data_IF_793112479789
#
_entry.id   IF_793112479789
#
_cell.length_a   1.000
_cell.length_b   1.000
_cell.length_c   1.000
_cell.angle_alpha   90.00
_cell.angle_beta   90.00
_cell.angle_gamma   90.00
#
_symmetry.space_group_name_H-M   'P 1'
#
loop_
_entity.id
_entity.type
_entity.pdbx_description
1 polymer ?
#
# COMPACT_ATOMS: atom_id res chain seq x y z
N UNK A 1 0.75 -17.72 -7.78
CA UNK A 1 0.49 -16.75 -6.78
C UNK A 1 -0.66 -16.57 -6.38
N UNK A 2 -1.39 -16.27 -5.26
CA UNK A 2 -2.96 -15.82 -5.53
C UNK A 2 -3.28 -14.29 -5.76
N UNK A 3 -4.31 -13.67 -5.85
CA UNK A 3 -4.23 -12.24 -5.91
C UNK A 3 -4.35 -11.51 -4.62
N UNK A 4 -4.13 -11.34 -3.73
CA UNK A 4 -3.44 -10.79 -2.83
C UNK A 4 -2.06 -10.82 -2.99
N UNK A 5 -1.49 -11.84 -2.92
CA UNK A 5 -0.04 -11.62 -2.83
C UNK A 5 0.66 -11.12 -4.29
N UNK A 6 -0.35 -11.12 -4.99
CA UNK A 6 0.33 -10.03 -6.45
C UNK A 6 -0.19 -8.98 -6.12
N UNK A 7 -1.10 -8.16 -5.43
CA UNK A 7 -1.39 -7.11 -4.86
C UNK A 7 -0.48 -6.49 -3.64
N UNK A 8 -0.25 -7.04 -3.31
CA UNK A 8 0.91 -7.15 -1.99
C UNK A 8 1.97 -6.38 -2.37
N UNK A 9 2.48 -7.61 -3.23
CA UNK A 9 3.62 -7.13 -4.42
C UNK A 9 3.50 -5.86 -4.93
N UNK A 10 2.74 -5.54 -5.78
CA UNK A 10 2.38 -4.27 -6.56
C UNK A 10 2.76 -3.07 -5.70
N UNK A 11 1.69 -3.16 -4.90
CA UNK A 11 2.01 -2.43 -3.55
C UNK A 11 3.09 -1.88 -3.01
N UNK A 12 4.17 -2.75 -3.10
CA UNK A 12 5.32 -2.55 -2.87
C UNK A 12 6.57 -1.96 -3.58
N UNK A 13 5.88 -2.44 -4.63
CA UNK A 13 6.79 -1.39 -6.14
C UNK A 13 6.14 -0.09 -6.30
N UNK A 14 4.98 -0.12 -6.39
CA UNK A 14 4.59 1.49 -5.85
C UNK A 14 5.17 2.23 -4.86
N UNK A 15 5.24 2.12 -3.57
CA UNK A 15 5.58 2.68 -2.34
C UNK A 15 7.39 2.84 -2.56
N UNK A 16 7.72 2.23 -3.44
CA UNK A 16 8.91 2.55 -3.66
C UNK A 16 9.90 3.41 -5.14
N UNK A 17 8.63 3.15 -6.27
CA UNK A 17 8.86 4.34 -6.95
C UNK A 17 8.25 5.60 -6.55
N UNK A 18 7.84 5.71 -5.58
CA UNK A 18 7.33 6.89 -5.37
C UNK A 18 8.16 7.57 -4.15
N UNK A 19 9.19 6.76 -3.60
CA UNK A 19 9.96 7.29 -2.43
C UNK A 19 10.55 5.85 -1.67
N UNK A 20 11.81 5.41 -2.22
CA UNK A 20 12.95 4.52 -1.90
C UNK A 20 13.00 4.38 -0.47
N UNK A 21 13.14 5.74 0.10
CA UNK A 21 13.80 5.64 1.77
C UNK A 21 12.03 5.13 2.48
N UNK A 22 10.84 4.98 2.22
CA UNK A 22 9.97 4.39 3.01
C UNK A 22 9.78 2.90 2.86
N UNK A 23 9.71 2.11 3.95
CA UNK A 23 9.41 1.15 4.01
C UNK A 23 8.03 0.84 4.47
N UNK A 24 7.31 -0.15 3.40
CA UNK A 24 6.02 -0.57 4.02
C UNK A 24 5.98 -2.16 4.38
N UNK A 25 4.84 -1.91 5.61
CA UNK A 25 4.85 -3.33 6.30
C UNK A 25 3.31 -3.32 6.24
N UNK A 26 3.47 -4.73 5.38
CA UNK A 26 1.79 -5.41 4.86
C UNK A 26 1.35 -6.48 5.20
N UNK A 27 0.57 -6.59 6.25
CA UNK A 27 -0.12 -8.00 6.86
C UNK A 27 -0.04 -8.79 5.59
N UNK A 28 -0.16 -9.99 5.94
CA UNK A 28 -0.17 -11.80 4.89
C UNK A 28 -1.82 -11.74 4.68
N UNK A 29 -2.63 -11.16 5.85
CA UNK A 29 -4.16 -11.11 6.00
C UNK A 29 -5.15 -9.82 5.98
N UNK A 30 -5.97 -9.81 5.29
CA UNK A 30 -6.75 -8.14 6.09
C UNK A 30 -7.37 -8.86 7.10
N UNK A 31 -8.06 -7.65 7.87
CA UNK A 31 -8.77 -7.80 9.10
C UNK A 31 -9.66 -7.05 8.95
N UNK A 32 -11.07 -7.65 8.84
CA UNK A 32 -12.05 -7.23 8.74
C UNK A 32 -12.15 -6.58 7.18
N UNK A 33 -11.73 -7.10 6.12
CA UNK A 33 -11.69 -6.85 5.00
C UNK A 33 -10.83 -5.31 4.49
N UNK A 34 -9.83 -5.35 5.59
CA UNK A 34 -9.05 -4.41 5.53
C UNK A 34 -7.87 -4.52 6.00
N UNK A 35 -6.78 -3.80 5.06
CA UNK A 35 -5.61 -4.07 5.35
C UNK A 35 -5.11 -3.03 6.24
N UNK A 36 -4.22 -2.96 7.41
CA UNK A 36 -3.73 -1.92 7.67
C UNK A 36 -2.13 -1.54 7.81
N UNK A 37 -1.72 -1.40 7.10
CA UNK A 37 -0.34 -1.09 6.53
C UNK A 37 0.58 0.42 7.07
N UNK A 38 2.14 -0.35 7.86
CA UNK A 38 2.60 0.82 8.34
C UNK A 38 3.14 1.12 6.99
N UNK A 39 3.55 2.53 7.15
CA UNK A 39 4.69 3.27 6.48
C UNK A 39 5.75 3.93 7.50
N UNK A 40 6.96 3.47 7.12
CA UNK A 40 7.67 4.23 7.85
C UNK A 40 8.95 4.61 7.13
N UNK A 41 9.55 6.31 7.62
CA UNK A 41 10.79 6.55 6.94
C UNK A 41 11.80 7.47 8.08
N UNK A 42 12.70 6.84 7.71
CA UNK A 42 13.26 6.87 9.45
C UNK A 42 13.01 7.29 10.55
N UNK A 43 13.19 8.25 11.27
CA UNK A 43 11.86 7.93 12.91
C UNK A 43 10.77 8.35 12.83
N UNK A 44 10.24 8.49 11.32
CA UNK A 44 8.59 8.63 10.91
C UNK A 44 7.87 7.54 10.47
N UNK A 45 6.70 7.31 11.43
CA UNK A 45 5.72 6.33 11.10
C UNK A 45 4.38 6.93 11.00
N UNK A 46 3.64 5.73 10.08
CA UNK A 46 2.31 6.81 9.17
C UNK A 46 1.62 5.18 9.05
N UNK A 47 0.63 4.78 9.15
CA UNK A 47 -0.37 4.30 8.78
C UNK A 47 -1.42 4.31 8.27
N UNK A 48 -1.91 3.39 7.16
CA UNK A 48 -2.82 3.35 6.21
C UNK A 48 -4.13 2.43 5.88
N UNK A 49 -4.63 2.93 5.41
CA UNK A 49 -5.71 1.35 5.73
C UNK A 49 -6.33 1.15 4.41
N UNK A 50 -6.69 0.43 3.86
CA UNK A 50 -6.61 0.12 1.98
C UNK A 50 -7.40 -1.21 2.22
N UNK A 51 -8.69 -0.63 1.47
CA UNK A 51 -9.51 -1.97 1.75
C UNK A 51 -9.14 -2.99 0.72
N UNK A 52 -9.57 -4.45 0.64
CA UNK A 52 -8.82 -5.61 0.43
C UNK A 52 -9.33 -6.02 -1.33
N UNK A 53 -10.17 -5.50 -1.56
CA UNK A 53 -10.65 -5.12 -2.89
C UNK A 53 -9.56 -4.56 -3.67
N UNK A 54 -9.31 -3.38 -3.15
CA UNK A 54 -8.39 -2.73 -3.81
C UNK A 54 -6.93 -3.45 -3.69
N UNK A 55 -6.57 -3.33 -2.84
CA UNK A 55 -5.16 -4.63 -2.58
C UNK A 55 -5.49 -5.60 -4.16
N UNK A 56 -6.21 -6.25 -4.38
CA UNK A 56 -6.73 -7.46 -5.28
C UNK A 56 -6.87 -6.94 -6.38
N UNK A 57 -7.03 -5.73 -7.18
CA UNK A 57 -7.63 -4.98 -8.20
C UNK A 57 -6.18 -4.00 -8.58
N UNK A 58 -5.45 -3.99 -7.68
CA UNK A 58 -3.83 -3.18 -7.72
C UNK A 58 -3.30 -3.36 -8.90
N UNK A 59 -3.08 -4.79 -9.46
CA UNK A 59 -2.03 -4.87 -10.74
C UNK A 59 -2.96 -4.77 -11.56
N UNK A 60 -4.56 -4.68 -12.02
CA UNK A 60 -5.12 -5.02 -12.78
C UNK A 60 -5.77 -3.74 -13.40
N UNK A 61 -6.28 -2.81 -12.22
CA UNK A 61 -6.56 -1.89 -12.47
C UNK A 61 -6.38 0.02 -12.25
N UNK A 62 -6.14 0.63 -13.32
CA UNK A 62 -5.62 1.79 -13.30
C UNK A 62 -5.82 2.47 -12.38
N UNK A 63 -7.49 2.59 -12.37
CA UNK A 63 -8.17 3.49 -11.46
C UNK A 63 -8.28 3.28 -10.01
N UNK A 64 -7.65 1.94 -9.48
CA UNK A 64 -7.73 1.80 -7.70
C UNK A 64 -5.60 2.31 -8.04
N UNK A 65 -5.28 1.83 -9.02
CA UNK A 65 -3.65 2.49 -8.81
C UNK A 65 -3.55 3.68 -8.38
N UNK A 66 -4.18 4.60 -9.45
CA UNK A 66 -4.37 5.83 -9.18
C UNK A 66 -4.41 5.97 -7.54
N UNK A 67 -6.08 5.48 -6.88
CA UNK A 67 -6.09 6.05 -6.00
C UNK A 67 -5.47 5.51 -4.75
N UNK A 68 -5.04 4.22 -5.03
CA UNK A 68 -3.89 4.06 -3.84
C UNK A 68 -2.85 4.60 -3.89
N UNK A 69 -2.16 5.21 -4.91
CA UNK A 69 -0.94 6.29 -5.25
C UNK A 69 -1.11 7.32 -4.74
N UNK A 70 -2.38 8.04 -4.65
CA UNK A 70 -2.55 9.39 -3.95
C UNK A 70 -2.22 8.97 -2.46
N UNK A 71 -3.55 7.66 -1.79
CA UNK A 71 -3.02 7.86 -0.42
C UNK A 71 -1.74 8.12 0.41
N UNK A 72 -1.04 6.79 -0.59
CA UNK A 72 0.38 6.57 -0.11
C UNK A 72 0.84 8.18 -0.16
N UNK A 73 0.70 8.80 -1.40
CA UNK A 73 1.75 10.10 -1.35
C UNK A 73 1.36 11.16 -0.42
N UNK A 74 -0.38 10.80 -0.19
CA UNK A 74 -0.82 12.03 1.03
C UNK A 74 0.06 11.31 2.40
N UNK A 75 0.29 10.15 2.68
CA UNK A 75 0.78 9.97 4.17
C UNK A 75 2.24 10.16 3.73
N UNK A 76 2.91 9.54 2.71
CA UNK A 76 4.43 10.04 2.82
C UNK A 76 4.47 11.74 3.26
N UNK A 77 3.56 12.32 2.78
CA UNK A 77 3.89 14.02 2.75
C UNK A 77 3.74 14.30 4.22
N UNK A 78 2.64 13.70 4.97
CA UNK A 78 2.75 13.67 6.20
C UNK A 78 4.03 13.09 7.68
N UNK A 79 4.75 12.81 6.67
CA UNK A 79 5.68 12.13 7.93
C UNK A 79 6.89 13.20 7.75
#
# INVERSE_FOLDING_TARGET
>A
MDEIEAGIQKFHELVKGLDAAVQAVVPVKPANSIFLISLTKGANRKFITIPEDDIIDLPNEADVRSNVTKVVKDAIAGM
#
